data_IF_453100411051
#
_entry.id   IF_453100411051
#
_cell.length_a   1.000
_cell.length_b   1.000
_cell.length_c   1.000
_cell.angle_alpha   90.00
_cell.angle_beta   90.00
_cell.angle_gamma   90.00
#
_symmetry.space_group_name_H-M   'P 1'
#
loop_
_entity.id
_entity.type
_entity.pdbx_description
1 polymer ?
#
# COMPACT_ATOMS: atom_id res chain seq x y z
N UNK A 1 -33.99 -12.34 -35.83
CA UNK A 1 -34.49 -11.87 -34.95
C UNK A 1 -32.74 -10.86 -34.02
N UNK A 2 -32.76 -10.07 -33.84
CA UNK A 2 -31.99 -9.08 -33.37
C UNK A 2 -31.46 -9.15 -31.96
N UNK A 3 -30.67 -10.36 -31.93
CA UNK A 3 -30.63 -10.54 -30.11
C UNK A 3 -30.31 -9.05 -29.26
N UNK A 4 -28.82 -8.74 -29.82
CA UNK A 4 -28.10 -7.44 -29.77
C UNK A 4 -29.23 -6.37 -29.95
N UNK A 5 -29.71 -5.21 -28.70
CA UNK A 5 -29.55 -4.42 -28.68
C UNK A 5 -28.36 -3.46 -28.11
N UNK A 6 -27.81 -2.85 -29.57
CA UNK A 6 -26.38 -1.94 -29.51
C UNK A 6 -26.66 -0.85 -28.44
N UNK A 7 -27.07 -0.92 -27.17
CA UNK A 7 -27.23 -0.05 -26.20
C UNK A 7 -25.92 0.63 -25.91
N UNK A 8 -25.82 1.93 -26.81
CA UNK A 8 -24.58 3.03 -26.57
C UNK A 8 -24.50 2.88 -25.36
N UNK A 9 -23.86 3.18 -23.95
CA UNK A 9 -23.87 3.38 -22.59
C UNK A 9 -22.33 4.60 -23.22
N UNK A 10 -22.68 5.42 -22.83
CA UNK A 10 -21.88 6.76 -22.64
C UNK A 10 -20.30 6.73 -22.30
N UNK A 11 -19.72 5.62 -22.10
CA UNK A 11 -18.25 5.21 -21.79
C UNK A 11 -18.23 3.74 -22.66
N UNK A 12 -18.96 3.14 -23.43
CA UNK A 12 -18.36 1.91 -24.14
C UNK A 12 -19.08 1.63 -25.38
N UNK A 13 -18.04 2.28 -26.14
CA UNK A 13 -18.84 2.24 -27.46
C UNK A 13 -18.80 0.96 -28.15
N UNK A 14 -18.47 -0.16 -27.92
CA UNK A 14 -18.84 -1.56 -28.74
C UNK A 14 -19.29 -3.03 -27.03
N UNK A 15 -20.15 -2.77 -26.89
CA UNK A 15 -20.88 -3.42 -26.08
C UNK A 15 -21.89 -4.23 -26.57
N UNK A 16 -22.39 -5.55 -26.64
CA UNK A 16 -24.19 -6.41 -27.40
C UNK A 16 -24.41 -6.64 -25.35
N UNK A 17 -25.52 -6.25 -25.17
CA UNK A 17 -26.52 -6.21 -24.19
C UNK A 17 -27.11 -7.47 -24.45
N UNK A 18 -27.51 -8.30 -23.75
CA UNK A 18 -28.01 -9.88 -24.08
C UNK A 18 -28.96 -10.11 -22.61
N UNK A 19 -30.16 -9.83 -22.73
CA UNK A 19 -30.71 -10.20 -21.42
C UNK A 19 -31.08 -11.10 -20.68
N UNK A 20 -30.94 -12.48 -21.72
CA UNK A 20 -31.26 -14.13 -21.14
C UNK A 20 -30.16 -14.76 -21.75
N UNK A 21 -29.40 -15.53 -21.50
CA UNK A 21 -28.68 -16.91 -22.22
C UNK A 21 -29.44 -18.20 -21.37
N UNK A 22 -29.81 -19.21 -21.92
CA UNK A 22 -30.02 -19.75 -21.15
C UNK A 22 -29.26 -21.27 -22.03
N UNK A 23 -28.31 -21.71 -21.23
CA UNK A 23 -27.11 -22.94 -21.76
C UNK A 23 -28.08 -24.59 -22.20
N UNK A 24 -28.95 -24.54 -21.23
CA UNK A 24 -29.82 -25.48 -21.31
C UNK A 24 -30.79 -25.88 -22.13
N UNK A 25 -31.29 -24.30 -22.91
CA UNK A 25 -31.90 -24.99 -23.59
C UNK A 25 -31.28 -24.11 -25.59
N UNK A 26 -30.19 -24.31 -25.57
CA UNK A 26 -29.29 -23.62 -27.22
C UNK A 26 -28.79 -22.59 -26.90
N UNK A 27 -29.02 -21.44 -25.92
CA UNK A 27 -28.95 -20.21 -25.63
C UNK A 27 -26.89 -20.30 -25.89
N UNK A 28 -25.94 -21.29 -25.48
CA UNK A 28 -24.90 -21.09 -25.96
C UNK A 28 -24.39 -20.99 -27.36
N UNK A 29 -25.23 -22.10 -28.42
CA UNK A 29 -25.05 -21.85 -29.72
C UNK A 29 -25.78 -20.44 -30.32
N UNK A 30 -26.50 -20.01 -29.83
CA UNK A 30 -27.18 -18.82 -29.41
C UNK A 30 -26.54 -17.51 -29.65
N UNK A 31 -25.53 -17.93 -28.67
CA UNK A 31 -24.12 -16.99 -28.43
C UNK A 31 -22.76 -16.72 -28.84
N UNK A 32 -22.74 -18.17 -29.53
CA UNK A 32 -21.65 -18.08 -30.81
C UNK A 32 -21.93 -17.40 -31.82
N UNK A 33 -23.39 -18.03 -32.43
CA UNK A 33 -23.63 -17.27 -33.66
C UNK A 33 -23.50 -15.52 -33.41
N UNK A 34 -24.17 -15.09 -32.30
CA UNK A 34 -24.58 -13.86 -32.37
C UNK A 34 -22.98 -13.13 -32.38
N UNK A 35 -21.99 -13.60 -31.34
CA UNK A 35 -20.04 -13.12 -31.61
C UNK A 35 -19.65 -13.32 -33.10
N UNK A 36 -20.18 -14.39 -33.61
CA UNK A 36 -19.52 -14.31 -35.33
C UNK A 36 -20.27 -13.36 -36.06
N UNK A 37 -21.16 -13.08 -36.01
CA UNK A 37 -22.30 -12.34 -36.78
C UNK A 37 -22.25 -10.49 -36.88
N UNK A 38 -21.30 -10.31 -35.16
CA UNK A 38 -21.34 -9.19 -35.36
C UNK A 38 -20.23 -9.26 -34.12
N UNK A 39 -18.81 -8.75 -34.59
CA UNK A 39 -17.72 -8.70 -33.76
C UNK A 39 -17.72 -7.71 -32.64
N UNK A 40 -18.51 -7.58 -31.28
CA UNK A 40 -18.20 -6.19 -30.61
C UNK A 40 -17.14 -7.02 -29.28
N UNK A 41 -16.37 -5.42 -28.75
CA UNK A 41 -15.82 -5.91 -27.92
C UNK A 41 -15.99 -6.88 -26.38
N UNK A 42 -17.46 -6.61 -26.33
CA UNK A 42 -17.55 -7.37 -25.15
C UNK A 42 -19.01 -7.79 -25.31
N UNK A 43 -19.56 -8.34 -24.58
CA UNK A 43 -20.92 -9.21 -24.52
C UNK A 43 -21.81 -9.30 -22.78
N UNK A 44 -22.80 -8.64 -22.96
CA UNK A 44 -22.78 -8.41 -21.51
C UNK A 44 -24.22 -9.04 -20.95
N UNK A 45 -24.03 -10.17 -20.23
CA UNK A 45 -25.25 -11.12 -20.47
C UNK A 45 -26.12 -10.94 -18.75
N UNK A 46 -27.06 -10.08 -18.28
CA UNK A 46 -28.33 -9.72 -18.14
C UNK A 46 -28.69 -10.99 -17.03
N UNK A 47 -28.49 -12.38 -17.42
CA UNK A 47 -29.18 -13.40 -16.89
C UNK A 47 -28.99 -15.03 -17.39
N UNK A 48 -27.51 -15.29 -16.90
CA UNK A 48 -27.07 -16.74 -17.85
C UNK A 48 -28.41 -17.87 -16.32
N UNK A 49 -28.66 -18.79 -16.94
CA UNK A 49 -28.66 -19.93 -16.81
C UNK A 49 -28.24 -20.94 -17.32
N UNK A 50 -27.60 -21.76 -16.08
CA UNK A 50 -27.05 -23.21 -16.89
C UNK A 50 -27.00 -24.21 -15.94
N UNK A 51 -27.34 -25.28 -16.53
CA UNK A 51 -27.44 -26.87 -15.73
C UNK A 51 -27.09 -26.93 -14.67
N UNK A 52 -27.60 -26.52 -13.09
CA UNK A 52 -27.08 -27.60 -12.16
C UNK A 52 -25.73 -28.19 -12.21
N UNK A 53 -24.70 -28.46 -11.74
CA UNK A 53 -23.94 -27.08 -12.12
C UNK A 53 -22.47 -27.68 -12.86
N UNK A 54 -22.87 -26.74 -14.11
CA UNK A 54 -21.79 -26.95 -14.91
C UNK A 54 -21.26 -25.57 -15.17
N UNK A 55 -20.94 -24.93 -14.68
CA UNK A 55 -20.33 -23.50 -14.59
C UNK A 55 -19.09 -23.75 -15.33
N UNK A 56 -18.37 -24.55 -15.31
CA UNK A 56 -16.95 -25.34 -15.48
C UNK A 56 -17.12 -25.70 -17.17
N UNK A 57 -18.25 -26.73 -17.40
CA UNK A 57 -18.49 -26.69 -18.96
C UNK A 57 -19.11 -25.89 -19.79
N UNK A 58 -19.66 -24.48 -19.26
CA UNK A 58 -20.12 -23.28 -19.67
C UNK A 58 -18.37 -22.40 -19.88
N UNK A 59 -17.56 -22.36 -19.18
CA UNK A 59 -15.89 -21.98 -19.07
C UNK A 59 -15.65 -22.86 -20.39
N UNK A 60 -15.81 -24.28 -20.35
CA UNK A 60 -14.82 -24.81 -21.24
C UNK A 60 -15.70 -24.61 -22.69
N UNK A 61 -16.28 -24.06 -23.03
CA UNK A 61 -17.18 -23.86 -24.04
C UNK A 61 -17.59 -22.46 -24.58
N UNK A 62 -17.20 -21.58 -23.64
CA UNK A 62 -16.80 -20.23 -24.17
C UNK A 62 -15.63 -20.25 -24.33
N UNK A 63 -14.68 -20.41 -23.78
CA UNK A 63 -13.05 -20.13 -24.07
C UNK A 63 -12.84 -20.18 -24.98
N UNK A 64 -13.56 -20.67 -26.30
CA UNK A 64 -12.98 -20.68 -27.44
C UNK A 64 -13.81 -19.48 -28.54
N UNK A 65 -14.20 -18.75 -28.06
CA UNK A 65 -14.76 -17.29 -28.39
C UNK A 65 -14.20 -16.54 -27.78
N UNK A 66 -14.15 -16.38 -26.32
CA UNK A 66 -13.94 -15.52 -25.76
C UNK A 66 -12.30 -15.55 -24.89
N UNK A 67 -11.63 -14.48 -24.56
CA UNK A 67 -10.36 -14.58 -23.79
C UNK A 67 -10.64 -14.07 -22.41
N UNK A 68 -11.61 -13.12 -22.20
CA UNK A 68 -12.15 -12.97 -20.93
C UNK A 68 -13.49 -13.44 -20.60
N UNK A 69 -13.93 -13.56 -19.32
CA UNK A 69 -15.20 -13.55 -18.36
C UNK A 69 -14.97 -12.91 -17.36
N UNK A 70 -16.18 -12.36 -16.76
CA UNK A 70 -16.59 -11.57 -15.93
C UNK A 70 -17.99 -12.03 -14.86
N UNK A 71 -17.56 -12.31 -13.99
CA UNK A 71 -18.93 -12.75 -13.25
C UNK A 71 -19.15 -11.61 -12.09
N UNK A 72 -20.19 -10.46 -12.64
CA UNK A 72 -20.49 -9.54 -11.68
C UNK A 72 -21.17 -10.33 -10.19
N UNK A 73 -22.18 -11.11 -10.24
CA UNK A 73 -22.38 -12.40 -9.52
C UNK A 73 -22.32 -13.51 -10.14
N UNK A 74 -21.36 -14.55 -8.85
CA UNK A 74 -21.33 -15.74 -9.25
C UNK A 74 -21.69 -16.70 -8.29
N UNK A 75 -22.90 -17.35 -8.97
CA UNK A 75 -23.72 -18.12 -7.49
C UNK A 75 -23.13 -19.35 -6.86
N UNK A 76 -22.43 -20.10 -7.80
CA UNK A 76 -22.51 -21.50 -7.77
C UNK A 76 -21.15 -21.23 -6.56
N UNK A 77 -21.35 -23.24 -5.85
CA UNK A 77 -20.68 -22.99 -4.48
C UNK A 77 -19.30 -23.37 -5.36
N UNK A 78 -19.18 -23.86 -5.99
CA UNK A 78 -17.83 -25.05 -6.73
C UNK A 78 -17.55 -24.20 -8.11
N UNK A 79 -16.32 -23.53 -8.30
CA UNK A 79 -15.85 -23.13 -9.72
C UNK A 79 -14.94 -24.26 -9.93
N UNK A 80 -15.01 -25.21 -11.15
CA UNK A 80 -13.64 -25.69 -11.87
C UNK A 80 -13.60 -25.05 -13.01
N UNK A 81 -12.24 -24.76 -13.33
CA UNK A 81 -11.18 -24.84 -14.64
C UNK A 81 -10.76 -26.48 -15.28
N UNK A 82 -11.26 -26.62 -16.16
CA UNK A 82 -10.75 -28.02 -17.08
C UNK A 82 -9.52 -27.67 -18.11
N UNK A 83 -8.74 -29.09 -17.98
CA UNK A 83 -7.84 -29.29 -18.83
C UNK A 83 -7.67 -28.26 -20.31
N UNK A 84 -8.80 -28.06 -20.78
CA UNK A 84 -7.82 -27.49 -22.12
C UNK A 84 -8.95 -25.64 -22.38
N UNK A 85 -8.67 -25.59 -21.12
CA UNK A 85 -9.88 -23.49 -21.17
C UNK A 85 -8.67 -23.13 -21.11
N UNK A 86 -9.04 -22.00 -23.01
CA UNK A 86 -8.01 -21.20 -23.00
C UNK A 86 -8.50 -19.38 -22.78
N UNK A 87 -8.90 -19.33 -21.62
CA UNK A 87 -9.67 -18.08 -20.62
C UNK A 87 -7.85 -17.62 -20.17
N UNK A 88 -8.35 -16.38 -20.88
CA UNK A 88 -6.73 -15.30 -20.29
C UNK A 88 -7.09 -14.90 -19.09
N UNK A 89 -8.32 -14.77 -18.95
CA UNK A 89 -8.65 -13.81 -17.88
C UNK A 89 -10.24 -14.34 -16.91
N UNK A 90 -10.40 -14.06 -15.53
CA UNK A 90 -11.57 -14.82 -14.99
C UNK A 90 -11.84 -13.98 -13.83
N UNK A 91 -12.69 -13.32 -13.80
CA UNK A 91 -13.07 -12.59 -13.03
C UNK A 91 -14.39 -12.89 -12.37
N UNK A 92 -14.40 -13.13 -10.71
CA UNK A 92 -15.53 -12.90 -10.13
C UNK A 92 -15.92 -12.28 -9.05
N UNK A 93 -16.79 -11.28 -9.17
CA UNK A 93 -16.77 -9.92 -8.36
C UNK A 93 -17.59 -10.33 -6.78
N UNK A 94 -18.57 -10.80 -7.15
CA UNK A 94 -19.34 -11.21 -5.78
C UNK A 94 -19.87 -12.74 -6.18
N UNK A 95 -18.48 -13.07 -5.63
CA UNK A 95 -18.73 -14.86 -5.39
C UNK A 95 -19.61 -15.27 -3.59
N UNK A 96 -20.17 -14.64 -3.47
CA UNK A 96 -21.17 -15.18 -1.92
C UNK A 96 -21.40 -16.27 -1.56
N UNK A 97 -21.53 -17.41 -2.53
CA UNK A 97 -21.60 -18.95 -2.56
C UNK A 97 -20.09 -19.64 -2.69
N UNK A 98 -19.21 -19.26 -3.44
CA UNK A 98 -18.22 -19.59 -3.84
C UNK A 98 -17.20 -20.32 -2.53
N UNK A 99 -16.97 -21.57 -2.54
CA UNK A 99 -16.43 -22.13 -1.10
C UNK A 99 -15.12 -23.09 -2.00
N UNK A 100 -15.47 -23.29 -3.48
CA UNK A 100 -14.02 -24.34 -3.85
C UNK A 100 -13.76 -23.91 -5.30
N UNK A 101 -12.56 -23.30 -5.42
CA UNK A 101 -11.98 -23.40 -7.05
C UNK A 101 -11.06 -24.84 -7.42
N UNK A 102 -11.07 -24.86 -7.79
CA UNK A 102 -10.84 -26.48 -8.68
C UNK A 102 -10.21 -26.42 -9.99
N UNK A 103 -8.78 -26.18 -10.04
CA UNK A 103 -8.00 -26.62 -11.30
C UNK A 103 -7.69 -27.56 -11.69
N UNK A 104 -8.75 -28.36 -12.56
CA UNK A 104 -8.49 -30.06 -12.90
C UNK A 104 -7.32 -30.03 -14.01
N UNK A 105 -6.12 -30.57 -13.81
CA UNK A 105 -4.97 -30.49 -14.50
C UNK A 105 -3.92 -29.22 -14.62
N UNK A 106 -3.34 -29.33 -15.92
CA UNK A 106 -3.04 -28.58 -15.99
C UNK A 106 -3.69 -27.35 -16.61
N UNK A 107 -2.96 -25.48 -16.67
CA UNK A 107 -3.86 -24.47 -17.46
C UNK A 107 -2.70 -23.63 -18.03
N UNK A 108 -2.55 -23.29 -18.99
CA UNK A 108 -1.35 -23.00 -19.59
C UNK A 108 -1.38 -21.79 -20.31
N UNK A 109 -3.00 -21.11 -20.11
CA UNK A 109 -3.54 -19.72 -20.79
C UNK A 109 -4.02 -18.88 -19.37
N UNK A 110 -4.51 -19.15 -18.37
CA UNK A 110 -4.94 -18.33 -17.84
C UNK A 110 -3.98 -17.13 -17.24
N UNK A 111 -3.77 -15.76 -17.41
CA UNK A 111 -2.78 -15.00 -16.89
C UNK A 111 -3.45 -14.22 -16.09
N UNK A 112 -4.53 -14.40 -15.66
CA UNK A 112 -5.40 -13.36 -14.53
C UNK A 112 -6.84 -14.15 -13.98
N UNK A 113 -6.37 -13.85 -12.80
CA UNK A 113 -7.27 -14.60 -11.78
C UNK A 113 -7.90 -13.66 -10.91
N UNK A 114 -9.18 -13.20 -10.88
CA UNK A 114 -9.70 -12.39 -9.46
C UNK A 114 -10.75 -13.02 -9.42
N UNK A 115 -10.79 -12.76 -7.35
CA UNK A 115 -11.82 -13.50 -6.65
C UNK A 115 -12.25 -12.83 -5.69
N UNK A 116 -13.36 -11.69 -6.09
CA UNK A 116 -14.06 -11.21 -4.53
C UNK A 116 -15.26 -11.46 -3.93
N UNK A 117 -15.01 -11.24 -2.77
CA UNK A 117 -16.52 -11.51 -1.77
C UNK A 117 -16.93 -12.78 -1.91
N UNK A 118 -16.44 -13.78 -1.32
CA UNK A 118 -15.78 -15.29 -1.68
C UNK A 118 -16.47 -15.75 0.01
N UNK A 119 -16.58 -17.35 0.25
CA UNK A 119 -16.50 -18.24 1.11
C UNK A 119 -15.11 -19.25 1.04
N UNK A 120 -13.71 -18.80 0.05
CA UNK A 120 -12.90 -19.14 -0.34
C UNK A 120 -11.67 -18.72 1.18
N UNK A 121 -11.61 -20.63 1.51
CA UNK A 121 -10.91 -20.34 3.08
C UNK A 121 -9.42 -20.89 3.17
N UNK A 122 -9.11 -20.95 2.10
CA UNK A 122 -7.79 -21.88 1.83
C UNK A 122 -7.80 -21.48 0.13
N UNK A 123 -6.16 -21.25 -0.20
CA UNK A 123 -5.84 -21.24 -1.63
C UNK A 123 -5.57 -23.36 -1.84
N UNK A 124 -6.34 -23.80 -3.07
CA UNK A 124 -5.97 -25.07 -3.27
C UNK A 124 -4.75 -25.59 -3.71
N UNK A 125 -3.97 -26.66 -3.92
CA UNK A 125 -2.52 -26.93 -4.28
C UNK A 125 -3.21 -26.81 -5.44
N UNK A 126 -4.32 -26.89 -6.25
CA UNK A 126 -4.28 -27.24 -7.85
C UNK A 126 -3.78 -25.67 -8.80
N UNK A 127 -4.15 -24.80 -7.75
CA UNK A 127 -3.35 -23.29 -8.26
C UNK A 127 -2.09 -22.83 -8.97
N UNK A 128 -1.54 -24.34 -8.29
CA UNK A 128 0.03 -24.45 -9.04
C UNK A 128 0.39 -24.70 -10.32
N UNK A 129 -1.11 -25.42 -10.59
CA UNK A 129 -1.12 -25.91 -12.11
C UNK A 129 -1.40 -24.56 -12.77
N UNK A 130 -1.64 -23.50 -12.65
CA UNK A 130 -1.55 -22.28 -13.94
C UNK A 130 -0.40 -21.70 -13.70
N UNK A 131 -0.18 -22.56 -14.94
CA UNK A 131 1.63 -21.75 -15.47
C UNK A 131 1.92 -20.24 -16.17
N UNK A 132 0.86 -20.02 -16.87
CA UNK A 132 0.96 -18.72 -17.03
C UNK A 132 0.40 -17.49 -16.33
N UNK A 133 -0.37 -17.90 -15.17
CA UNK A 133 -0.75 -17.05 -14.05
C UNK A 133 0.25 -15.89 -13.96
N UNK A 134 0.11 -14.66 -13.99
CA UNK A 134 0.93 -13.63 -13.63
C UNK A 134 -0.02 -12.69 -12.40
N UNK A 135 -1.22 -12.33 -12.67
CA UNK A 135 -1.95 -12.01 -11.32
C UNK A 135 -3.04 -13.17 -10.87
N UNK A 136 -2.84 -12.62 -9.38
CA UNK A 136 -3.93 -13.39 -8.44
C UNK A 136 -4.58 -12.44 -7.53
N UNK A 137 -5.72 -12.23 -7.85
CA UNK A 137 -6.45 -11.37 -6.42
C UNK A 137 -7.56 -12.36 -5.96
N UNK A 138 -7.37 -12.41 -4.33
CA UNK A 138 -8.50 -12.98 -3.67
C UNK A 138 -8.86 -12.12 -3.10
N UNK A 139 -10.09 -11.15 -2.95
CA UNK A 139 -10.42 -10.24 -1.87
C UNK A 139 -11.47 -10.42 -1.12
N UNK A 140 -11.96 -9.89 0.30
CA UNK A 140 -12.87 -10.46 0.60
C UNK A 140 -13.31 -11.15 1.07
N UNK A 141 -12.38 -12.37 1.18
CA UNK A 141 -13.12 -14.06 1.48
C UNK A 141 -12.82 -14.05 2.76
N UNK A 142 -12.23 -15.52 3.09
CA UNK A 142 -12.39 -15.91 4.28
C UNK A 142 -10.82 -16.86 5.09
N UNK A 143 -10.26 -17.03 3.77
CA UNK A 143 -8.89 -17.68 4.00
C UNK A 143 -8.35 -17.19 5.49
N UNK A 144 -7.81 -18.33 6.08
CA UNK A 144 -7.09 -17.54 7.59
C UNK A 144 -5.90 -18.18 7.47
N UNK A 145 -5.27 -19.04 6.37
CA UNK A 145 -3.46 -19.40 6.64
C UNK A 145 -3.13 -19.19 4.55
N UNK A 146 -2.28 -18.83 4.43
CA UNK A 146 -1.71 -18.75 3.17
C UNK A 146 -0.74 -19.51 2.87
N UNK A 147 -0.10 -20.44 2.37
CA UNK A 147 1.10 -21.51 2.00
C UNK A 147 1.57 -20.49 0.91
N UNK A 148 2.82 -20.21 0.97
CA UNK A 148 3.34 -19.73 -0.54
C UNK A 148 4.17 -20.90 -1.22
N UNK A 149 4.10 -22.35 -1.08
CA UNK A 149 4.04 -23.07 -1.98
C UNK A 149 3.55 -23.28 -2.96
N UNK A 150 2.03 -22.74 -3.41
CA UNK A 150 1.38 -22.31 -3.94
C UNK A 150 1.97 -21.57 -5.32
N UNK A 151 2.13 -20.68 -4.86
CA UNK A 151 2.83 -19.33 -5.51
C UNK A 151 3.92 -19.74 -5.99
N UNK A 152 4.99 -20.66 -5.96
CA UNK A 152 5.90 -21.92 -6.62
C UNK A 152 5.45 -22.39 -7.97
N UNK A 153 4.46 -22.99 -7.79
CA UNK A 153 3.76 -23.52 -9.06
C UNK A 153 3.68 -22.25 -9.84
N UNK A 154 3.48 -21.35 -9.86
CA UNK A 154 3.02 -20.60 -10.85
C UNK A 154 4.56 -19.13 -11.29
N UNK A 155 5.00 -19.97 -12.38
CA UNK A 155 6.44 -19.70 -12.78
C UNK A 155 6.91 -18.35 -13.33
N UNK A 156 5.30 -17.55 -13.89
CA UNK A 156 5.04 -16.29 -14.85
C UNK A 156 4.54 -15.47 -13.33
N UNK A 157 3.97 -15.88 -12.03
CA UNK A 157 3.03 -15.10 -11.27
C UNK A 157 4.10 -13.48 -10.78
N UNK A 158 3.63 -12.31 -10.63
CA UNK A 158 4.32 -11.05 -11.02
C UNK A 158 3.18 -10.22 -9.72
N UNK A 159 1.85 -10.62 -9.41
CA UNK A 159 1.37 -9.88 -8.90
C UNK A 159 0.31 -11.13 -7.85
N UNK A 160 0.57 -10.97 -6.57
CA UNK A 160 -0.05 -11.28 -5.39
C UNK A 160 -1.49 -10.58 -4.48
N UNK A 161 -2.33 -10.35 -4.85
CA UNK A 161 -3.30 -9.94 -3.22
C UNK A 161 -3.54 -10.84 -2.86
N UNK A 162 -3.87 -10.46 -1.72
CA UNK A 162 -5.04 -11.67 -0.68
C UNK A 162 -5.53 -10.57 0.55
N UNK A 163 -5.66 -9.61 0.28
CA UNK A 163 -6.30 -8.35 1.06
C UNK A 163 -7.71 -8.64 1.51
N UNK A 164 -8.31 -7.81 2.77
CA UNK A 164 -9.23 -8.11 2.74
C UNK A 164 -9.30 -9.26 3.54
N UNK A 165 -8.63 -10.31 4.14
CA UNK A 165 -9.03 -11.89 4.03
C UNK A 165 -9.19 -11.94 5.59
N UNK A 166 -9.10 -13.13 6.03
CA UNK A 166 -8.49 -13.70 7.99
C UNK A 166 -7.07 -14.31 7.73
N UNK A 167 -6.62 -13.98 7.12
CA UNK A 167 -4.43 -14.69 7.27
C UNK A 167 -4.24 -14.37 8.54
N UNK A 168 -3.89 -15.35 9.72
CA UNK A 168 -3.08 -14.81 10.60
C UNK A 168 -1.76 -15.68 10.81
N UNK A 169 -1.50 -16.41 9.65
CA UNK A 169 -0.54 -17.35 9.53
C UNK A 169 -0.21 -17.32 7.51
N UNK A 170 1.08 -17.41 7.29
CA UNK A 170 1.87 -17.32 6.02
C UNK A 170 2.80 -18.15 6.35
N UNK A 171 2.85 -19.48 5.82
CA UNK A 171 3.42 -20.50 5.90
C UNK A 171 4.98 -20.66 4.67
N UNK A 172 6.01 -20.50 5.12
CA UNK A 172 7.12 -20.42 4.55
C UNK A 172 6.99 -21.25 3.09
N UNK A 173 7.74 -21.41 1.79
CA UNK A 173 7.59 -22.31 1.13
C UNK A 173 8.81 -23.13 1.20
N UNK A 174 8.86 -24.76 1.09
CA UNK A 174 9.59 -25.61 1.04
C UNK A 174 10.35 -25.85 0.19
N UNK A 175 10.37 -25.61 -0.91
CA UNK A 175 11.29 -25.89 -1.73
C UNK A 175 12.18 -24.53 -2.05
N UNK A 176 12.91 -24.18 -1.94
CA UNK A 176 13.62 -22.79 -2.11
C UNK A 176 14.15 -22.45 -3.85
N UNK A 177 14.28 -23.86 -4.24
CA UNK A 177 15.44 -23.97 -5.59
C UNK A 177 14.31 -23.56 -7.20
N UNK A 178 13.53 -23.01 -6.47
CA UNK A 178 12.19 -22.95 -7.61
C UNK A 178 12.41 -21.02 -7.50
N UNK A 179 12.55 -20.66 -9.11
CA UNK A 179 12.60 -19.10 -9.25
C UNK A 179 11.13 -18.69 -9.33
N UNK A 180 10.46 -17.08 -8.35
CA UNK A 180 9.34 -17.20 -8.60
C UNK A 180 9.71 -15.76 -8.90
N UNK A 181 8.72 -15.45 -9.91
CA UNK A 181 9.23 -13.78 -10.64
C UNK A 181 8.01 -12.91 -9.80
N UNK A 182 7.57 -12.99 -8.54
CA UNK A 182 6.70 -12.58 -7.88
C UNK A 182 7.60 -11.15 -7.63
N UNK A 183 6.65 -10.17 -8.05
CA UNK A 183 7.25 -8.83 -8.10
C UNK A 183 6.48 -7.58 -6.83
N UNK A 184 5.36 -7.98 -6.49
CA UNK A 184 4.21 -7.13 -5.22
C UNK A 184 3.30 -8.38 -4.46
N UNK A 185 3.18 -8.24 -3.41
CA UNK A 185 2.43 -8.82 -2.48
C UNK A 185 1.72 -8.19 -1.36
N UNK A 186 0.79 -8.74 -2.17
CA UNK A 186 0.00 -7.45 -1.05
C UNK A 186 -1.40 -8.35 -0.06
N UNK A 187 -1.21 -8.15 1.28
CA UNK A 187 -1.58 -8.88 2.69
C UNK A 187 -2.23 -7.89 3.24
N UNK A 188 -2.85 -6.72 2.53
CA UNK A 188 -3.40 -6.01 3.74
C UNK A 188 -4.92 -6.56 4.16
N UNK A 189 -5.28 -5.71 5.51
CA UNK A 189 -6.46 -6.23 5.84
C UNK A 189 -6.59 -7.25 6.10
N UNK A 190 -5.49 -8.14 7.22
CA UNK A 190 -5.40 -9.38 7.28
C UNK A 190 -5.54 -9.19 9.04
N UNK A 191 -5.27 -10.60 9.48
CA UNK A 191 -4.96 -11.05 10.85
C UNK A 191 -3.72 -11.21 11.51
N UNK A 192 -2.50 -11.06 10.49
CA UNK A 192 -1.18 -11.94 10.98
C UNK A 192 -1.02 -10.59 12.15
N UNK A 193 -0.37 -11.26 12.79
CA UNK A 193 0.11 -10.77 14.27
C UNK A 193 2.04 -11.35 14.24
N UNK A 194 2.26 -11.87 13.77
CA UNK A 194 3.57 -12.55 14.13
C UNK A 194 4.96 -12.45 12.46
N UNK A 195 5.20 -12.35 11.73
CA UNK A 195 5.64 -13.02 10.86
C UNK A 195 7.17 -12.86 10.73
N UNK A 196 7.95 -13.55 10.26
CA UNK A 196 9.40 -13.71 10.28
C UNK A 196 9.77 -13.34 8.87
N UNK A 197 10.25 -12.42 8.60
CA UNK A 197 10.43 -11.71 7.17
C UNK A 197 11.61 -12.82 6.36
N UNK A 198 11.85 -13.86 6.82
CA UNK A 198 12.36 -15.06 5.73
C UNK A 198 11.82 -15.54 5.57
N UNK A 199 10.83 -15.70 5.33
CA UNK A 199 9.86 -16.77 4.43
C UNK A 199 9.56 -16.22 3.13
N UNK A 200 10.37 -14.60 2.49
CA UNK A 200 10.02 -13.46 1.57
C UNK A 200 12.25 -14.01 1.31
N UNK A 201 12.63 -14.69 1.86
CA UNK A 201 14.37 -14.64 1.04
C UNK A 201 14.09 -15.47 -0.27
N UNK A 202 13.08 -16.22 -0.70
CA UNK A 202 13.47 -17.38 -2.15
C UNK A 202 12.81 -15.72 -3.38
N UNK A 203 11.82 -15.12 -2.46
CA UNK A 203 11.40 -14.20 -3.89
C UNK A 203 12.16 -12.74 -4.23
N UNK A 204 13.42 -13.57 -4.50
CA UNK A 204 14.19 -12.36 -5.42
C UNK A 204 13.49 -11.25 -6.20
N UNK A 205 12.74 -11.40 -6.75
CA UNK A 205 12.20 -10.41 -7.73
C UNK A 205 11.34 -9.44 -6.61
N UNK A 206 11.28 -9.84 -5.97
CA UNK A 206 9.79 -8.72 -4.80
C UNK A 206 10.57 -7.24 -5.22
N UNK A 207 9.93 -6.08 -5.54
CA UNK A 207 9.84 -4.64 -5.33
C UNK A 207 9.03 -4.01 -4.74
N UNK A 208 7.89 -4.85 -4.28
CA UNK A 208 6.98 -4.40 -2.82
C UNK A 208 5.88 -5.05 -2.26
N UNK A 209 6.18 -5.46 -0.89
CA UNK A 209 5.44 -5.94 0.13
C UNK A 209 4.42 -5.01 0.72
N UNK A 210 3.16 -5.12 0.62
CA UNK A 210 2.04 -4.27 2.01
C UNK A 210 1.57 -5.66 2.78
N UNK A 211 1.95 -4.97 4.08
CA UNK A 211 1.46 -5.63 5.35
C UNK A 211 0.71 -4.65 6.18
N UNK A 212 0.42 -3.37 5.38
CA UNK A 212 -0.94 -2.36 6.27
C UNK A 212 -2.23 -3.18 6.35
N UNK A 213 -2.79 -2.60 7.86
CA UNK A 213 -4.03 -3.08 8.28
C UNK A 213 -3.32 -4.60 9.18
N UNK A 214 -3.09 -5.09 9.51
CA UNK A 214 -2.74 -6.22 10.16
C UNK A 214 -2.76 -6.17 11.67
N UNK A 215 -2.72 -7.15 12.25
CA UNK A 215 -1.94 -6.70 13.65
C UNK A 215 -0.89 -7.69 14.12
N UNK A 216 0.35 -6.97 13.52
CA UNK A 216 1.71 -7.27 13.59
C UNK A 216 2.16 -6.61 15.21
N UNK A 217 2.67 -7.53 15.93
CA UNK A 217 3.00 -7.04 17.22
C UNK A 217 4.54 -7.02 17.49
N UNK A 218 5.04 -8.06 16.24
CA UNK A 218 6.12 -7.81 15.82
C UNK A 218 6.68 -8.59 14.75
N UNK A 219 7.67 -7.97 13.45
CA UNK A 219 8.40 -8.20 12.84
C UNK A 219 9.66 -8.54 12.70
N UNK A 220 10.35 -9.66 12.74
CA UNK A 220 11.48 -10.50 12.88
C UNK A 220 12.06 -10.73 11.24
N UNK A 221 13.58 -11.35 11.42
CA UNK A 221 14.04 -12.42 11.39
C UNK A 221 15.22 -13.29 11.68
N UNK A 222 15.34 -14.25 12.18
CA UNK A 222 16.60 -15.20 12.53
C UNK A 222 18.02 -15.07 12.30
N UNK A 223 18.08 -14.90 10.72
CA UNK A 223 19.05 -14.71 9.91
C UNK A 223 19.19 -13.66 9.31
N UNK A 224 20.41 -13.43 8.84
CA UNK A 224 19.81 -12.23 7.48
C UNK A 224 19.88 -12.76 6.15
N UNK A 225 19.44 -12.00 5.00
CA UNK A 225 18.76 -12.39 4.20
C UNK A 225 19.00 -11.26 3.15
N UNK A 226 19.15 -11.40 1.76
CA UNK A 226 19.08 -10.13 1.30
C UNK A 226 17.74 -10.20 -0.06
N UNK A 227 16.97 -9.15 -0.27
CA UNK A 227 16.32 -8.92 -1.03
C UNK A 227 15.89 -7.54 -2.38
N UNK A 228 17.18 -8.32 -2.87
CA UNK A 228 17.60 -7.01 -3.77
C UNK A 228 16.84 -6.21 -4.33
N UNK A 229 15.72 -6.33 -4.65
CA UNK A 229 15.13 -5.30 -5.54
C UNK A 229 13.96 -4.78 -4.59
N UNK A 230 13.67 -4.98 -3.61
CA UNK A 230 12.78 -4.48 -2.62
C UNK A 230 12.85 -3.45 -2.36
N UNK A 231 11.84 -1.73 -2.95
CA UNK A 231 11.96 -0.34 -3.15
C UNK A 231 10.81 -0.09 -2.04
N UNK A 232 10.46 -0.76 -1.68
CA UNK A 232 8.76 -0.64 -0.88
C UNK A 232 7.75 -1.43 0.35
N UNK A 233 8.15 -0.87 1.53
CA UNK A 233 7.77 -1.97 2.50
C UNK A 233 6.36 -0.90 3.27
N UNK A 234 5.50 -1.65 3.28
CA UNK A 234 4.43 -0.56 4.01
C UNK A 234 3.57 -1.53 5.17
N UNK A 235 3.61 -0.72 6.34
CA UNK A 235 3.42 -1.90 7.55
C UNK A 235 2.39 -1.06 8.27
N UNK A 236 1.40 0.16 7.92
CA UNK A 236 0.59 1.03 8.24
C UNK A 236 -0.19 0.33 9.54
N UNK A 237 -0.98 0.89 10.07
CA UNK A 237 -2.31 0.45 10.93
C UNK A 237 -2.02 -1.40 11.28
N UNK A 238 -0.88 -1.05 12.20
CA UNK A 238 -0.36 -2.11 12.86
C UNK A 238 -0.19 -2.31 14.39
N UNK A 239 0.35 -3.20 15.17
CA UNK A 239 0.52 -2.98 16.08
C UNK A 239 1.69 -2.70 16.86
N UNK A 240 2.63 -2.44 15.96
CA UNK A 240 4.33 -2.96 16.23
C UNK A 240 4.93 -1.58 17.41
N UNK A 241 5.42 -1.82 17.90
CA UNK A 241 6.21 -1.25 18.88
C UNK A 241 7.70 -0.63 18.72
N UNK A 242 7.91 -1.65 18.05
CA UNK A 242 9.59 -1.51 18.15
C UNK A 242 9.88 -2.63 16.18
N UNK A 243 11.18 -2.41 15.66
CA UNK A 243 11.71 -2.83 14.41
C UNK A 243 13.04 -3.16 14.36
N UNK A 244 13.71 -4.21 13.98
CA UNK A 244 15.07 -4.58 13.84
C UNK A 244 15.14 -4.54 12.41
N UNK A 245 15.55 -3.85 11.60
CA UNK A 245 16.01 -3.97 9.82
C UNK A 245 17.53 -4.23 9.82
N UNK A 246 17.95 -4.61 10.62
CA UNK A 246 19.37 -4.86 10.47
C UNK A 246 19.83 -6.54 10.06
N UNK A 247 18.74 -7.30 9.72
CA UNK A 247 19.16 -8.45 9.68
C UNK A 247 18.59 -8.41 8.41
N UNK A 248 17.80 -7.84 7.98
CA UNK A 248 17.16 -6.93 6.63
C UNK A 248 18.10 -6.63 5.41
N UNK A 249 19.06 -7.74 4.50
CA UNK A 249 19.81 -6.65 3.70
C UNK A 249 18.78 -6.01 2.45
N UNK A 250 18.52 -4.67 2.03
CA UNK A 250 17.60 -4.20 1.59
C UNK A 250 18.16 -2.95 0.87
N UNK A 251 19.33 -3.28 0.02
CA UNK A 251 19.88 -2.62 -0.61
C UNK A 251 19.67 -1.36 -1.53
N UNK A 252 17.99 -1.38 -2.34
CA UNK A 252 17.18 -0.30 -2.90
C UNK A 252 15.72 -0.12 -2.33
N UNK A 253 15.97 -0.08 -1.17
CA UNK A 253 14.71 0.31 -0.38
C UNK A 253 14.46 1.75 -0.09
N UNK A 254 13.70 2.10 -0.58
CA UNK A 254 13.53 3.28 -1.16
C UNK A 254 12.16 3.87 -0.12
N UNK A 255 11.32 3.42 0.33
CA UNK A 255 10.43 3.86 1.35
C UNK A 255 10.00 2.93 2.27
N UNK A 256 9.94 3.49 3.63
CA UNK A 256 9.23 1.89 4.43
C UNK A 256 7.73 3.25 5.18
N UNK A 257 6.45 2.73 5.48
CA UNK A 257 5.63 3.26 6.24
C UNK A 257 5.10 2.40 7.15
N UNK A 258 5.38 3.33 8.54
CA UNK A 258 4.57 2.90 9.69
C UNK A 258 3.95 3.57 10.79
N UNK A 259 2.83 4.28 9.57
CA UNK A 259 1.54 5.08 10.35
C UNK A 259 1.02 4.29 11.23
N UNK A 260 0.40 4.80 12.00
CA UNK A 260 -0.96 4.19 12.90
C UNK A 260 -0.37 2.91 13.50
N UNK A 261 0.31 3.23 14.31
CA UNK A 261 1.54 2.35 15.06
C UNK A 261 1.32 2.56 16.54
N UNK A 262 2.16 1.32 17.25
CA UNK A 262 2.14 1.67 18.72
C UNK A 262 3.85 1.77 19.13
N UNK A 263 4.56 2.85 18.25
CA UNK A 263 5.95 3.02 18.31
C UNK A 263 5.85 4.49 19.31
N UNK A 264 6.58 4.07 20.46
CA UNK A 264 7.08 5.11 21.54
C UNK A 264 8.35 6.13 20.96
N UNK A 265 8.84 5.63 20.44
CA UNK A 265 10.50 5.95 19.98
C UNK A 265 10.63 5.53 18.65
N UNK A 266 11.34 6.69 18.05
CA UNK A 266 11.70 6.44 16.35
C UNK A 266 13.04 5.34 16.40
N UNK A 267 12.59 4.32 15.29
CA UNK A 267 13.69 3.25 15.24
C UNK A 267 15.00 3.89 15.07
N UNK A 268 15.80 3.12 15.82
CA UNK A 268 17.58 3.11 16.05
C UNK A 268 18.56 2.11 14.80
N UNK A 269 17.39 0.79 14.82
CA UNK A 269 17.72 -0.24 14.17
C UNK A 269 17.69 -0.89 13.01
N UNK A 270 17.91 0.65 12.20
CA UNK A 270 17.85 0.36 10.68
C UNK A 270 18.71 -0.42 10.05
N UNK A 271 19.92 -0.55 10.45
CA UNK A 271 21.36 -1.36 9.96
C UNK A 271 21.84 -0.24 8.98
N UNK A 272 22.71 -0.65 7.92
CA UNK A 272 22.97 0.07 6.63
C UNK A 272 21.60 0.20 5.59
N UNK A 273 21.06 1.20 5.13
CA UNK A 273 20.54 0.77 3.94
C UNK A 273 20.52 2.04 2.77
N UNK A 274 20.92 1.81 2.06
CA UNK A 274 21.74 2.46 1.28
C UNK A 274 21.30 3.24 -0.10
N UNK A 275 20.13 3.00 -0.07
CA UNK A 275 18.82 4.14 -0.99
C UNK A 275 17.51 4.48 -0.04
N UNK A 276 17.67 4.46 1.50
CA UNK A 276 16.32 4.52 2.02
C UNK A 276 16.01 6.32 1.92
N UNK A 277 15.61 6.87 1.26
CA UNK A 277 14.71 7.63 1.30
C UNK A 277 13.74 8.46 2.10
N UNK A 278 12.46 8.01 1.99
CA UNK A 278 11.39 8.31 2.96
C UNK A 278 11.04 7.08 3.95
N UNK A 279 11.11 7.91 5.26
CA UNK A 279 10.19 7.16 6.39
C UNK A 279 9.04 7.93 7.18
N UNK A 280 7.65 6.76 7.26
CA UNK A 280 6.61 7.76 7.67
C UNK A 280 6.28 7.07 8.85
N UNK A 281 6.29 7.51 10.25
CA UNK A 281 5.89 7.01 11.23
C UNK A 281 4.89 8.17 11.93
N UNK A 282 4.03 8.54 11.54
CA UNK A 282 3.07 9.82 11.61
C UNK A 282 1.91 8.58 12.51
N UNK A 283 1.58 9.11 13.23
CA UNK A 283 0.05 8.90 14.14
C UNK A 283 0.71 8.02 14.96
N UNK A 284 1.53 7.53 16.09
CA UNK A 284 1.82 7.32 16.55
C UNK A 284 2.58 7.53 17.80
N UNK A 285 3.16 6.93 18.87
CA UNK A 285 2.79 7.17 20.11
C UNK A 285 4.65 8.10 20.98
N UNK A 286 4.99 8.86 20.06
CA UNK A 286 6.43 9.31 20.15
C UNK A 286 6.59 10.62 21.15
N UNK A 287 7.49 10.39 21.83
CA UNK A 287 7.69 11.57 23.30
C UNK A 287 8.74 12.17 23.26
N UNK A 288 9.72 11.48 22.43
CA UNK A 288 11.29 12.10 21.96
C UNK A 288 11.21 11.32 20.61
N UNK A 289 11.93 12.39 20.26
CA UNK A 289 12.77 12.11 18.39
C UNK A 289 14.56 12.71 19.05
N UNK A 290 15.61 11.59 18.34
CA UNK A 290 16.99 11.76 18.74
C UNK A 290 17.33 11.77 17.35
N UNK A 291 17.98 12.76 16.54
CA UNK A 291 18.49 12.71 15.08
C UNK A 291 19.60 11.39 15.24
N UNK A 292 20.03 10.94 16.01
CA UNK A 292 20.87 10.20 15.90
C UNK A 292 20.15 9.19 15.95
N UNK A 293 19.04 8.67 16.21
CA UNK A 293 18.65 7.62 15.55
C UNK A 293 18.52 7.20 13.80
N UNK A 294 18.57 8.15 13.21
CA UNK A 294 18.83 8.16 11.73
C UNK A 294 20.06 8.35 10.98
N UNK A 295 21.01 8.13 11.89
CA UNK A 295 22.60 8.50 11.25
C UNK A 295 23.13 7.52 10.25
N UNK A 296 22.47 6.26 9.72
CA UNK A 296 22.93 5.42 9.42
C UNK A 296 21.89 5.62 8.24
N UNK A 297 21.41 6.79 7.96
CA UNK A 297 20.45 6.37 6.67
C UNK A 297 20.76 7.62 5.84
N UNK A 298 22.42 7.71 5.12
CA UNK A 298 22.89 8.81 4.54
C UNK A 298 21.88 9.22 3.03
N UNK A 299 20.80 8.47 2.92
CA UNK A 299 20.36 9.14 1.54
C UNK A 299 18.65 9.59 2.03
N UNK A 300 18.44 9.75 3.13
CA UNK A 300 17.03 9.90 4.03
C UNK A 300 16.97 11.47 3.55
N UNK A 301 15.99 11.60 2.53
CA UNK A 301 15.08 12.93 1.87
C UNK A 301 13.85 13.42 3.19
N UNK A 302 13.28 12.16 3.62
CA UNK A 302 12.50 12.90 4.15
C UNK A 302 11.70 11.85 5.21
N UNK A 303 11.57 12.67 6.41
CA UNK A 303 10.86 12.04 7.71
C UNK A 303 9.79 12.88 7.91
N UNK A 304 9.02 11.73 8.02
CA UNK A 304 7.64 11.99 8.69
C UNK A 304 6.82 12.01 9.92
N UNK A 305 6.96 12.49 11.02
CA UNK A 305 6.67 12.21 12.42
C UNK A 305 5.28 13.07 12.84
N UNK A 306 4.24 13.33 11.81
CA UNK A 306 3.16 14.13 12.23
C UNK A 306 2.34 13.15 13.30
N UNK A 307 0.93 14.03 14.16
CA UNK A 307 0.31 13.82 14.89
C UNK A 307 1.15 12.54 15.74
N UNK A 308 1.79 13.06 16.81
CA UNK A 308 2.39 12.25 17.44
C UNK A 308 2.45 12.36 19.48
N UNK A 309 3.45 12.30 20.01
CA UNK A 309 3.48 13.18 21.36
C UNK A 309 4.95 13.99 21.43
N UNK A 310 5.39 14.36 20.64
CA UNK A 310 6.57 14.52 20.51
C UNK A 310 7.26 15.95 21.34
N UNK A 311 7.66 15.82 22.57
CA UNK A 311 7.78 17.11 23.39
C UNK A 311 9.59 17.43 23.26
N UNK A 312 10.53 16.91 22.61
CA UNK A 312 11.67 17.72 22.52
C UNK A 312 12.03 17.03 21.51
N UNK A 313 12.87 17.60 20.12
CA UNK A 313 13.64 17.22 19.51
C UNK A 313 15.82 17.40 19.77
N UNK A 314 16.20 16.26 19.67
CA UNK A 314 17.64 16.49 20.32
C UNK A 314 18.51 15.51 19.32
N UNK A 315 19.80 16.12 19.28
CA UNK A 315 21.03 15.44 18.96
C UNK A 315 21.59 15.09 19.95
N UNK A 316 21.65 13.34 19.79
CA UNK A 316 22.80 12.73 20.85
C UNK A 316 23.83 12.62 19.71
N UNK A 317 25.10 12.91 20.55
CA UNK A 317 26.95 13.15 20.24
C UNK A 317 27.09 12.05 19.22
N UNK A 318 27.55 12.24 18.16
CA UNK A 318 28.85 13.13 17.30
C UNK A 318 27.08 13.61 16.68
N UNK A 319 28.14 14.88 16.02
CA UNK A 319 26.95 15.46 14.43
C UNK A 319 26.65 14.44 13.39
N UNK A 320 25.32 14.75 13.72
CA UNK A 320 24.11 13.73 12.58
C UNK A 320 24.87 14.71 11.34
N UNK A 321 24.93 13.76 10.60
CA UNK A 321 25.41 14.41 8.94
C UNK A 321 23.99 13.27 7.88
N UNK A 322 23.12 14.13 7.39
CA UNK A 322 22.08 13.63 6.29
C UNK A 322 22.37 14.53 5.30
N UNK A 323 22.88 14.47 4.50
CA UNK A 323 22.96 14.65 3.37
C UNK A 323 22.27 15.71 2.28
N UNK A 324 21.11 14.17 2.02
CA UNK A 324 19.71 14.57 1.47
C UNK A 324 18.69 14.68 2.03
N UNK A 325 18.49 15.29 3.39
CA UNK A 325 17.55 15.58 3.96
C UNK A 325 16.97 16.63 3.83
N UNK A 326 16.15 17.00 3.14
CA UNK A 326 14.89 17.94 2.81
C UNK A 326 14.20 18.22 2.99
N UNK A 327 13.54 17.26 3.69
CA UNK A 327 12.07 17.51 4.40
C UNK A 327 11.73 16.78 5.89
N UNK A 328 11.29 17.82 6.58
CA UNK A 328 11.27 17.08 8.63
C UNK A 328 9.82 17.54 8.50
N UNK A 329 9.23 16.27 8.61
CA UNK A 329 7.57 16.82 9.62
C UNK A 329 7.23 16.39 10.60
N UNK A 330 7.06 17.51 11.45
CA UNK A 330 6.52 17.14 12.90
C UNK A 330 5.21 18.14 13.37
N UNK A 331 4.38 18.40 12.07
CA UNK A 331 3.29 18.95 12.64
C UNK A 331 2.38 18.04 13.55
N UNK A 332 1.34 18.65 14.19
CA UNK A 332 0.84 17.74 15.48
C UNK A 332 1.05 17.25 16.65
N UNK A 333 1.82 17.82 17.31
CA UNK A 333 2.70 17.46 18.49
C UNK A 333 2.82 18.43 19.64
N UNK A 334 3.53 18.17 20.44
CA UNK A 334 3.33 19.18 21.61
C UNK A 334 5.05 19.76 21.65
N UNK A 335 5.59 20.09 20.94
CA UNK A 335 6.97 20.90 20.66
C UNK A 335 6.85 22.21 20.97
N UNK A 336 7.96 22.77 22.09
CA UNK A 336 7.78 24.35 22.92
C UNK A 336 9.28 24.41 21.90
N UNK A 337 10.01 23.60 22.16
CA UNK A 337 11.50 23.78 21.09
C UNK A 337 12.04 23.10 20.60
N UNK A 338 13.00 23.07 19.46
CA UNK A 338 13.93 22.17 18.80
C UNK A 338 15.38 22.73 18.26
N UNK A 339 16.47 21.55 18.91
CA UNK A 339 17.32 21.78 18.77
C UNK A 339 18.22 21.29 17.66
N UNK A 340 18.69 22.36 16.60
CA UNK A 340 19.29 21.59 15.48
C UNK A 340 21.02 21.65 15.22
N UNK A 341 21.91 22.15 16.43
CA UNK A 341 22.92 22.46 16.53
C UNK A 341 23.99 21.47 16.28
N UNK A 342 23.94 19.85 16.27
CA UNK A 342 24.53 18.92 16.41
C UNK A 342 24.07 18.53 14.76
N UNK A 343 23.52 18.88 14.02
CA UNK A 343 23.39 18.27 12.91
C UNK A 343 23.75 19.11 11.61
N UNK A 344 23.56 18.50 10.32
CA UNK A 344 24.44 18.76 9.47
C UNK A 344 23.66 18.27 8.22
N UNK A 345 22.77 19.10 7.42
CA UNK A 345 21.20 19.11 6.46
C UNK A 345 21.39 20.38 5.22
N UNK A 346 22.43 19.89 4.98
CA UNK A 346 22.90 21.00 3.26
C UNK A 346 21.64 21.51 2.58
N UNK A 347 20.62 19.91 2.43
CA UNK A 347 20.03 19.98 1.27
C UNK A 347 18.39 20.54 2.17
N UNK A 348 18.39 20.89 3.38
CA UNK A 348 17.30 20.86 4.08
C UNK A 348 16.56 22.18 3.56
N UNK A 349 15.10 22.02 3.16
CA UNK A 349 14.45 22.88 2.15
C UNK A 349 13.25 23.05 3.20
N UNK A 350 12.68 22.15 3.41
CA UNK A 350 11.33 21.98 4.39
C UNK A 350 11.14 21.85 6.06
N UNK A 351 10.92 22.47 6.80
CA UNK A 351 10.94 22.18 8.23
C UNK A 351 8.69 22.38 8.46
N UNK A 352 8.02 21.17 8.85
CA UNK A 352 6.95 21.72 9.20
C UNK A 352 7.02 21.78 10.56
N UNK A 353 6.48 22.59 12.01
CA UNK A 353 6.25 22.73 13.22
C UNK A 353 4.49 22.90 13.44
N UNK A 354 3.85 22.96 12.85
CA UNK A 354 2.65 23.00 12.95
C UNK A 354 1.94 22.68 13.63
N UNK A 355 0.73 23.28 14.36
CA UNK A 355 -0.07 22.61 15.67
C UNK A 355 0.55 22.11 16.56
N UNK A 356 1.66 23.17 17.41
CA UNK A 356 2.66 22.72 18.42
C UNK A 356 1.95 23.82 19.47
N UNK A 357 3.00 24.04 20.26
CA UNK A 357 3.08 24.98 21.38
C UNK A 357 3.89 25.66 21.65
N UNK A 358 5.19 26.14 20.34
CA UNK A 358 5.88 26.86 20.25
C UNK A 358 5.43 28.62 20.52
N UNK A 359 5.91 29.13 21.52
CA UNK A 359 5.98 30.60 21.89
C UNK A 359 6.80 31.71 20.71
N UNK A 360 7.78 31.06 20.12
CA UNK A 360 8.53 32.01 19.92
C UNK A 360 8.85 31.23 18.61
N UNK A 361 9.23 31.68 17.53
CA UNK A 361 10.14 31.45 16.01
C UNK A 361 11.50 30.78 16.60
N UNK A 362 11.62 29.48 16.49
CA UNK A 362 13.14 29.08 16.66
C UNK A 362 13.96 29.36 16.13
N UNK A 363 15.34 29.22 16.73
CA UNK A 363 16.49 29.58 16.20
C UNK A 363 16.93 28.81 15.17
N UNK A 364 16.35 28.43 14.31
CA UNK A 364 16.76 27.85 13.41
C UNK A 364 17.33 28.07 11.88
N UNK A 365 17.22 29.28 11.21
CA UNK A 365 17.58 29.96 10.61
C UNK A 365 18.53 30.52 10.66
N UNK A 366 19.51 30.89 11.77
CA UNK A 366 20.99 30.85 11.74
C UNK A 366 21.63 29.63 11.39
N UNK A 367 21.52 28.18 11.44
CA UNK A 367 21.74 26.79 11.05
C UNK A 367 21.53 26.75 9.21
N UNK A 368 20.05 27.02 9.15
CA UNK A 368 19.55 26.56 7.89
C UNK A 368 18.70 28.08 7.30
N UNK A 369 20.21 28.93 6.78
CA UNK A 369 19.25 30.44 6.34
C UNK A 369 18.06 30.40 5.16
N UNK A 370 18.19 29.09 4.16
CA UNK A 370 17.56 29.25 3.38
C UNK A 370 15.87 28.40 3.75
N UNK A 371 16.14 27.83 4.66
CA UNK A 371 14.61 26.79 5.44
C UNK A 371 13.84 27.42 4.81
N UNK A 372 12.16 26.77 4.37
CA UNK A 372 10.98 27.59 4.70
C UNK A 372 10.60 26.42 5.77
N UNK A 373 9.88 27.26 6.95
CA UNK A 373 9.22 26.48 7.89
C UNK A 373 7.95 27.12 8.08
N UNK A 374 6.91 26.32 8.50
CA UNK A 374 5.95 26.55 8.89
C UNK A 374 5.66 26.19 10.36
N UNK A 375 4.78 27.42 11.00
CA UNK A 375 4.52 27.52 12.16
C UNK A 375 3.19 27.95 12.87
N UNK A 376 2.43 27.70 11.74
CA UNK A 376 0.94 27.43 12.12
C UNK A 376 0.14 26.89 13.32
N UNK A 377 -0.84 27.42 13.44
CA UNK A 377 -1.64 26.99 15.04
C UNK A 377 -1.05 26.99 15.90
N UNK A 378 0.59 27.48 16.31
CA UNK A 378 1.62 27.85 17.59
C UNK A 378 0.85 29.16 18.30
N UNK A 379 1.04 29.22 19.76
CA UNK A 379 0.80 30.30 20.13
C UNK A 379 1.99 31.55 20.29
N UNK A 380 2.41 31.79 18.75
CA UNK A 380 3.96 32.74 19.00
C UNK A 380 3.73 34.01 19.13
N UNK A 381 4.52 34.66 20.09
CA UNK A 381 4.22 36.06 20.45
C UNK A 381 4.29 37.10 19.27
N UNK A 382 3.77 38.14 19.36
CA UNK A 382 3.63 39.24 18.32
C UNK A 382 5.41 39.92 18.17
N UNK A 383 5.37 40.16 19.43
CA UNK A 383 6.95 40.85 19.73
C UNK A 383 8.29 40.07 18.97
N UNK A 384 7.90 38.55 18.93
CA UNK A 384 8.79 37.78 18.84
C UNK A 384 8.85 37.12 17.13
N UNK A 385 7.78 37.69 16.53
CA UNK A 385 7.54 37.68 15.37
C UNK A 385 8.35 38.80 14.76
N UNK A 386 7.99 39.91 15.19
CA UNK A 386 8.40 41.05 14.92
C UNK A 386 10.23 41.27 14.92
N UNK A 387 10.97 40.43 15.21
CA UNK A 387 12.51 39.95 15.78
C UNK A 387 12.69 39.11 14.07
N UNK A 388 11.69 38.87 13.44
CA UNK A 388 12.00 37.75 12.41
C UNK A 388 10.76 38.25 10.73
N UNK A 389 11.08 39.88 11.06
CA UNK A 389 10.15 40.31 9.75
C UNK A 389 11.11 40.20 8.38
N UNK A 390 12.47 39.51 8.49
CA UNK A 390 12.81 39.67 7.19
C UNK A 390 12.74 37.98 6.88
N UNK A 391 12.34 36.98 7.65
CA UNK A 391 11.73 36.06 7.47
C UNK A 391 9.82 35.56 6.87
N UNK A 392 9.60 36.50 7.03
CA UNK A 392 8.25 36.84 6.85
C UNK A 392 7.86 37.25 5.56
N UNK A 393 8.45 38.70 5.72
CA UNK A 393 8.47 38.84 4.48
C UNK A 393 9.14 38.10 3.02
N UNK A 394 10.12 37.16 3.25
CA UNK A 394 10.89 36.86 2.48
C UNK A 394 9.61 35.00 1.91
N UNK A 395 8.65 34.94 2.65
CA UNK A 395 7.89 33.79 2.79
C UNK A 395 8.73 32.62 3.60
N UNK A 396 9.56 32.75 4.37
CA UNK A 396 10.12 31.46 4.89
C UNK A 396 9.25 31.40 6.05
N UNK A 397 8.95 31.69 6.77
CA UNK A 397 7.82 31.32 7.81
C UNK A 397 6.82 31.79 7.23
N UNK A 398 5.62 30.27 7.48
CA UNK A 398 4.48 30.14 6.98
C UNK A 398 3.85 30.08 8.31
N UNK A 399 2.50 30.91 8.50
CA UNK A 399 1.63 30.79 9.52
C UNK A 399 0.62 32.03 9.45
N UNK A 400 -0.43 31.24 8.49
CA UNK A 400 -1.25 32.16 8.19
C UNK A 400 -2.58 31.98 8.92
N UNK A 401 -2.88 30.81 9.98
CA UNK A 401 -4.00 30.63 10.69
C UNK A 401 -3.19 30.49 12.17
N UNK A 402 -4.11 31.05 13.18
CA UNK A 402 -4.26 30.90 14.70
C UNK A 402 -4.57 29.69 15.40
N UNK A 403 -4.08 29.49 16.65
CA UNK A 403 -4.32 28.70 17.23
C UNK A 403 -5.95 28.14 17.42
N UNK A 404 -6.53 27.02 16.92
CA UNK A 404 -8.18 26.80 17.08
C UNK A 404 -9.25 27.98 16.45
N UNK A 405 -8.96 28.53 15.71
CA UNK A 405 -10.00 29.40 15.18
C UNK A 405 -9.51 29.60 14.02
N UNK A 406 -10.74 29.32 12.87
CA UNK A 406 -10.37 30.17 11.60
C UNK A 406 -10.07 32.27 11.38
N UNK A 407 -10.21 32.71 12.24
CA UNK A 407 -9.96 34.06 12.68
C UNK A 407 -8.46 34.16 13.48
N UNK A 408 -7.59 35.18 13.34
CA UNK A 408 -6.30 35.21 14.01
C UNK A 408 -7.83 35.91 15.63
N UNK A 409 -6.77 35.54 16.33
CA UNK A 409 -7.47 35.86 17.90
C UNK A 409 -6.94 37.94 17.73
N UNK A 410 -7.46 38.06 18.28
CA UNK A 410 -7.76 39.32 18.32
C UNK A 410 -6.20 40.39 17.82
N UNK A 411 -4.82 39.39 18.15
CA UNK A 411 -3.32 40.65 17.67
C UNK A 411 -2.98 39.58 16.38
N UNK A 412 -2.84 40.64 15.50
CA UNK A 412 -1.70 40.10 14.71
C UNK A 412 -0.78 41.21 13.96
N UNK A 413 0.53 40.73 13.07
CA UNK A 413 1.27 41.68 12.27
C UNK A 413 1.00 41.18 10.62
N UNK A 414 1.13 42.91 10.36
CA UNK A 414 1.30 42.48 8.85
C UNK A 414 2.72 42.44 8.13
N UNK A 415 3.26 41.34 7.28
CA UNK A 415 4.11 41.35 6.48
C UNK A 415 4.15 40.76 5.11
N UNK A 416 4.67 41.40 4.42
CA UNK A 416 4.55 41.09 2.70
C UNK A 416 3.17 41.07 2.31
N UNK A 417 2.39 41.69 2.35
CA UNK A 417 1.31 41.91 2.57
C UNK A 417 0.20 40.80 3.11
N UNK A 418 0.40 39.59 4.06
CA UNK A 418 -0.11 38.86 5.19
C UNK A 418 -0.46 39.32 6.22
N UNK A 419 -1.15 39.02 6.75
CA UNK A 419 -1.38 38.53 8.44
C UNK A 419 -1.12 37.09 8.51
N UNK A 420 -0.28 37.77 9.86
CA UNK A 420 0.61 36.24 10.96
C UNK A 420 -0.18 36.75 12.31
N UNK A 421 -1.00 35.42 11.90
CA UNK A 421 -2.25 35.13 13.93
C UNK A 421 -1.16 35.08 14.80
N UNK A 422 -0.81 36.23 16.69
CA UNK A 422 0.39 36.32 17.20
C UNK A 422 -0.94 36.20 18.53
N UNK A 423 -0.10 35.34 19.88
CA UNK A 423 -0.74 36.58 21.37
C UNK A 423 0.14 37.27 21.86
N UNK A 424 -0.14 37.95 22.84
CA UNK A 424 0.60 38.99 23.60
C UNK A 424 1.59 38.92 24.12
#
# INVERSE_FOLDING_TARGET
MTFCKAQCSNNDEFSCIIPKVNISAGGLVMLEAAMLSAPFRSYYIEKLIVANPPSGAFLQRVAWTVNQISFDVFYEPVMRLLRDNTLQSITLDSAKNLQEFEVVGTNDHLKELVIDHSKLDRIPPTFGNLHQLKLIQIRYSRMEMLSLDVLAGNAELMYATFSSNRIARVLPLKNTNTAVKLREMDLTENLIEYLDMSIWAPFKALIRINLSYNRLLVLDTQHSFTLGNLTTLYLDSNRLKTIDMRQLNLPQLQTISLNDNNFTEVPSTWGKKEALSYISINNNYIKSFDFGSLRSLAYLDTIMLESNHIQRVTVSNPVVHLPHLKWIYLANNTLNRIELNGTDFPELSYLTLAHNRFTSVPTVFRKYPNLRMSLEANPIKCDNYKLHHLQLESFQIISVYAWGDDRCPELFITYGGYDYCCIG
#
